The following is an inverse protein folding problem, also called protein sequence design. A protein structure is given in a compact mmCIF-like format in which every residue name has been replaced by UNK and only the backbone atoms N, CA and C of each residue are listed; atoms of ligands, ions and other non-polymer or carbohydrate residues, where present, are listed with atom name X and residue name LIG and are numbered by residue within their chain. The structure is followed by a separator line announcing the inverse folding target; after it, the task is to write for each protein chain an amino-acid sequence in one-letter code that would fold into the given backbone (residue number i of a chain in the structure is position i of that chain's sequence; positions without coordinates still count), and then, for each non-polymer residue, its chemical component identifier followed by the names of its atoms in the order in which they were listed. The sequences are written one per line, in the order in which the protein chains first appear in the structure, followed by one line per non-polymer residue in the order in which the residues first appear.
data_IF_581682251569
#
_entry.id   IF_581682251569
#
_cell.length_a   1.000
_cell.length_b   1.000
_cell.length_c   1.000
_cell.angle_alpha   90.00
_cell.angle_beta   90.00
_cell.angle_gamma   90.00
#
_symmetry.space_group_name_H-M   'P 1'
#
loop_
_entity.id
_entity.type
_entity.pdbx_description
1 polymer ?
#
# COMPACT_ATOMS: atom_id res chain seq x y z
N UNK A 1 -9.64 -4.58 -2.70
CA UNK A 1 -8.00 -5.40 -2.50
C UNK A 1 -6.52 -4.02 -2.33
N UNK A 2 -6.35 -4.31 -0.82
CA UNK A 2 -4.81 -3.54 -0.72
C UNK A 2 -3.88 -4.11 -0.85
N UNK A 3 -2.88 -3.77 -1.54
CA UNK A 3 -1.15 -3.81 -1.63
C UNK A 3 -0.50 -3.02 -1.14
N UNK A 4 0.38 -3.19 -0.16
CA UNK A 4 1.67 -2.50 0.62
C UNK A 4 2.53 -3.46 1.75
N UNK A 5 3.21 -2.66 2.18
CA UNK A 5 3.91 -3.63 3.12
C UNK A 5 5.58 -3.22 3.46
N UNK A 6 6.19 -3.71 3.93
CA UNK A 6 7.54 -3.39 4.65
C UNK A 6 7.45 -2.48 5.59
N UNK A 7 6.77 -1.65 5.77
CA UNK A 7 6.71 -0.92 7.13
C UNK A 7 5.47 -0.60 7.36
N UNK A 8 5.11 -0.86 8.74
CA UNK A 8 3.58 -0.26 9.36
C UNK A 8 2.89 1.03 9.13
N UNK A 9 3.76 2.39 8.50
CA UNK A 9 3.65 3.23 7.71
C UNK A 9 2.83 2.96 6.39
N UNK A 10 3.19 1.86 5.91
CA UNK A 10 2.42 1.32 4.49
C UNK A 10 1.45 0.73 4.78
N UNK A 11 1.42 -0.03 5.91
CA UNK A 11 -0.12 -0.92 6.21
C UNK A 11 -1.02 -0.22 7.33
N UNK A 12 -0.58 0.84 7.88
CA UNK A 12 -1.69 1.36 8.75
C UNK A 12 -3.35 1.99 8.16
N UNK A 13 -2.19 2.88 7.04
CA UNK A 13 -3.44 3.44 6.40
C UNK A 13 -4.25 2.83 5.30
N UNK A 14 -3.46 1.80 5.24
CA UNK A 14 -4.95 0.12 4.36
C UNK A 14 -5.66 -0.11 4.78
N UNK A 15 -5.07 -0.68 6.66
CA UNK A 15 -6.04 -0.82 7.11
C UNK A 15 -7.17 -0.36 8.24
N UNK A 16 -6.65 1.46 7.59
CA UNK A 16 -7.43 2.53 8.53
C UNK A 16 -8.84 2.47 7.06
N UNK A 17 -8.50 2.32 6.15
CA UNK A 17 -9.25 2.63 4.79
C UNK A 17 -10.47 1.20 4.60
N UNK A 18 -9.11 -0.04 4.89
CA UNK A 18 -10.73 -0.94 5.20
C UNK A 18 -11.29 -1.07 5.79
N UNK A 19 -10.90 -0.84 7.80
CA UNK A 19 -11.82 -0.43 8.09
C UNK A 19 -13.39 0.41 8.37
N UNK A 20 -12.89 1.35 7.62
CA UNK A 20 -13.73 2.59 7.01
C UNK A 20 -14.73 1.87 6.40
N UNK A 21 -14.21 1.03 5.02
CA UNK A 21 -15.11 0.54 4.28
C UNK A 21 -16.29 -0.48 4.36
N UNK A 22 -15.72 -1.02 6.01
CA UNK A 22 -16.12 -2.35 6.64
C UNK A 22 -17.20 -1.65 7.27
N UNK A 23 -16.89 -1.07 7.63
CA UNK A 23 -18.49 -0.12 8.59
C UNK A 23 -19.61 0.93 7.55
N UNK A 24 -19.08 1.10 6.37
CA UNK A 24 -19.93 1.75 5.36
C UNK A 24 -20.96 0.75 4.42
N UNK A 25 -20.43 -1.00 4.11
CA UNK A 25 -20.71 -1.84 3.43
C UNK A 25 -20.13 -3.22 4.38
N UNK A 26 -20.90 -3.88 5.46
CA UNK A 26 -20.54 -4.66 6.03
C UNK A 26 -20.19 -6.23 5.19
N UNK A 27 -20.78 -6.40 3.83
CA UNK A 27 -20.74 -7.08 2.96
C UNK A 27 -19.35 -6.74 1.87
N UNK A 28 -18.80 -6.01 1.70
CA UNK A 28 -17.57 -5.37 1.01
C UNK A 28 -16.64 -6.08 1.38
N UNK A 29 -16.09 -7.26 0.74
CA UNK A 29 -14.72 -8.01 0.42
C UNK A 29 -13.51 -7.54 0.35
N UNK A 30 -12.64 -7.79 1.14
CA UNK A 30 -11.40 -6.87 1.58
C UNK A 30 -10.02 -8.02 1.89
N UNK A 31 -9.21 -7.92 0.74
CA UNK A 31 -8.33 -9.08 1.35
C UNK A 31 -7.14 -8.20 0.59
N UNK A 32 -5.71 -8.52 1.06
CA UNK A 32 -4.75 -7.65 1.06
C UNK A 32 -3.32 -8.39 0.32
N UNK A 33 -2.35 -7.66 0.56
CA UNK A 33 -1.09 -8.42 -0.36
C UNK A 33 -0.10 -7.66 0.12
N UNK A 34 1.15 -8.51 0.53
CA UNK A 34 2.42 -7.74 0.97
C UNK A 34 3.66 -8.59 0.84
N UNK A 35 4.39 -8.63 1.40
CA UNK A 35 5.78 -9.72 1.28
C UNK A 35 6.06 -10.77 2.03
N UNK A 36 6.22 -12.02 1.64
CA UNK A 36 6.28 -13.00 2.73
C UNK A 36 7.38 -12.47 4.03
N UNK A 37 6.74 -12.92 5.14
CA UNK A 37 7.47 -12.32 6.77
C UNK A 37 7.61 -11.12 7.08
N UNK A 38 6.92 -9.88 5.96
CA UNK A 38 6.85 -8.49 6.31
C UNK A 38 5.76 -8.13 7.43
N UNK A 39 6.09 -7.21 8.02
CA UNK A 39 5.45 -7.13 9.40
C UNK A 39 3.56 -6.70 8.81
N UNK A 40 3.77 -6.92 7.44
CA UNK A 40 1.73 -6.93 7.03
C UNK A 40 1.10 -7.76 7.20
N UNK A 41 2.21 -9.23 7.35
CA UNK A 41 1.65 -10.80 7.78
C UNK A 41 0.92 -10.51 9.15
N UNK A 42 1.64 -9.96 10.16
CA UNK A 42 1.00 -9.31 11.24
C UNK A 42 0.11 -8.78 11.12
N UNK A 43 0.30 -7.23 11.23
CA UNK A 43 -0.86 -6.52 10.92
C UNK A 43 -2.14 -6.58 10.53
N UNK A 44 -2.22 -7.21 9.71
CA UNK A 44 -3.54 -7.85 8.70
C UNK A 44 -4.10 -9.18 8.90
N UNK A 45 -3.47 -10.25 9.50
CA UNK A 45 -3.99 -10.88 10.38
C UNK A 45 -4.49 -10.84 11.51
N UNK A 46 -4.17 -9.68 12.45
CA UNK A 46 -4.49 -9.25 13.43
C UNK A 46 -5.72 -8.65 13.49
N UNK A 47 -6.23 -7.97 12.32
CA UNK A 47 -7.62 -7.23 11.98
C UNK A 47 -8.23 -8.11 11.28
N UNK A 48 -8.08 -9.83 10.83
CA UNK A 48 -8.86 -10.48 10.56
C UNK A 48 -9.17 -10.93 9.05
N UNK A 49 -8.45 -10.40 8.57
CA UNK A 49 -8.09 -9.77 7.27
C UNK A 49 -7.74 -10.96 6.21
N UNK A 50 -7.94 -11.22 5.13
CA UNK A 50 -7.46 -12.12 4.24
C UNK A 50 -6.05 -11.45 3.67
N UNK A 51 -4.90 -12.07 3.65
CA UNK A 51 -3.54 -11.83 3.12
C UNK A 51 -3.00 -12.47 2.08
N UNK A 52 -2.58 -12.07 0.97
CA UNK A 52 -1.50 -12.60 0.14
C UNK A 52 -0.11 -12.50 0.10
N UNK A 53 0.52 -13.48 0.05
CA UNK A 53 1.84 -13.06 0.21
C UNK A 53 3.19 -13.32 -0.73
N UNK A 54 3.87 -12.40 -1.57
CA UNK A 54 4.72 -12.80 -2.30
C UNK A 54 6.24 -12.57 -1.62
N UNK A 55 7.05 -13.83 -2.03
CA UNK A 55 8.52 -13.61 -1.41
C UNK A 55 9.06 -12.25 -2.34
N UNK A 56 9.02 -11.49 -1.95
CA UNK A 56 9.22 -9.73 -2.48
C UNK A 56 11.00 -9.45 -1.86
N UNK A 57 11.78 -8.78 -2.48
CA UNK A 57 12.86 -7.86 -1.68
C UNK A 57 12.69 -6.23 -2.75
N UNK A 58 12.89 -5.28 -1.48
CA UNK A 58 13.66 -4.17 -1.79
C UNK A 58 14.82 -3.99 -2.49
N UNK A 59 14.52 -3.41 -3.32
CA UNK A 59 16.05 -3.08 -4.11
C UNK A 59 17.28 -2.32 -3.44
N UNK A 60 18.46 -2.46 -2.95
CA UNK A 60 19.48 -2.07 -2.79
C UNK A 60 20.00 -1.13 -3.41
N UNK A 61 19.92 0.06 -2.56
CA UNK A 61 21.04 1.00 -3.12
C UNK A 61 22.45 0.81 -3.26
N UNK A 62 23.14 -0.26 -2.90
CA UNK A 62 24.13 -0.27 -3.13
C UNK A 62 24.53 -0.49 -4.29
N UNK A 63 25.87 0.14 -4.74
CA UNK A 63 26.24 -0.32 -6.25
C UNK A 63 27.50 -0.91 -6.49
N UNK A 64 27.47 -1.87 -5.26
CA UNK A 64 28.45 -3.09 -5.31
C UNK A 64 28.19 -4.07 -6.42
N UNK A 65 28.86 -5.21 -6.45
CA UNK A 65 28.77 -6.34 -6.79
C UNK A 65 27.85 -7.06 -6.26
N UNK A 66 27.87 -7.37 -5.14
CA UNK A 66 26.43 -7.87 -4.43
C UNK A 66 24.99 -6.98 -4.46
N UNK A 67 25.58 -5.56 -4.43
CA UNK A 67 24.18 -4.94 -4.61
C UNK A 67 23.58 -5.30 -6.01
N UNK A 68 24.40 -5.20 -7.39
CA UNK A 68 23.78 -5.89 -8.43
C UNK A 68 23.30 -6.99 -8.82
N UNK A 69 23.92 -8.14 -7.79
CA UNK A 69 23.30 -9.46 -7.86
C UNK A 69 21.96 -9.28 -7.03
N UNK A 70 21.81 -8.84 -5.98
CA UNK A 70 20.59 -8.48 -5.18
C UNK A 70 19.57 -7.65 -5.88
N UNK A 71 20.16 -7.03 -6.53
CA UNK A 71 19.08 -6.42 -7.61
C UNK A 71 18.27 -6.94 -8.70
N UNK A 72 19.37 -7.81 -8.96
CA UNK A 72 18.44 -9.00 -10.29
C UNK A 72 17.62 -9.76 -9.62
N UNK A 73 17.98 -10.41 -8.75
CA UNK A 73 17.16 -11.42 -7.54
C UNK A 73 16.14 -10.48 -7.36
N UNK A 74 15.98 -9.53 -6.79
CA UNK A 74 14.59 -8.47 -6.82
C UNK A 74 13.89 -8.22 -7.54
N UNK A 75 13.99 -8.47 -9.09
CA UNK A 75 13.64 -8.05 -10.53
C UNK A 75 12.74 -9.30 -10.86
N UNK A 76 13.45 -10.22 -10.82
CA UNK A 76 13.31 -11.97 -11.12
C UNK A 76 11.75 -12.05 -10.27
N UNK A 77 12.70 -11.80 -8.63
CA UNK A 77 11.40 -12.14 -7.89
C UNK A 77 9.94 -11.17 -8.09
N UNK A 78 10.18 -9.99 -8.45
CA UNK A 78 8.91 -9.31 -8.95
C UNK A 78 8.25 -9.65 -9.89
N UNK A 79 8.86 -10.02 -10.78
CA UNK A 79 8.39 -10.53 -12.10
C UNK A 79 7.34 -11.79 -12.15
N UNK A 80 7.97 -12.82 -11.04
CA UNK A 80 7.21 -13.99 -10.93
C UNK A 80 6.37 -13.86 -9.50
N UNK A 81 6.16 -12.66 -8.83
CA UNK A 81 5.01 -12.28 -8.04
C UNK A 81 4.15 -11.91 -8.78
N UNK A 82 4.06 -10.61 -9.54
CA UNK A 82 3.09 -10.01 -10.53
C UNK A 82 2.86 -11.51 -11.52
N UNK A 83 2.99 -12.36 -11.69
CA UNK A 83 2.94 -13.59 -12.36
C UNK A 83 1.70 -14.46 -11.47
N UNK A 84 2.47 -14.71 -10.19
CA UNK A 84 1.37 -14.78 -8.83
C UNK A 84 0.44 -14.08 -8.49
N UNK A 85 0.24 -12.75 -8.39
CA UNK A 85 -0.61 -11.94 -8.49
C UNK A 85 -1.56 -11.83 -9.49
N UNK A 86 -1.56 -11.74 -10.77
CA UNK A 86 -2.28 -12.35 -11.91
C UNK A 86 -3.39 -13.45 -11.60
N UNK A 87 -2.92 -14.29 -11.05
CA UNK A 87 -3.30 -15.71 -10.45
C UNK A 87 -4.38 -15.25 -9.49
N UNK A 88 -3.79 -14.42 -8.31
CA UNK A 88 -5.19 -13.99 -7.46
C UNK A 88 -6.36 -13.59 -7.95
N UNK A 89 -5.38 -11.90 -8.88
CA UNK A 89 -6.57 -10.89 -9.11
C UNK A 89 -7.76 -11.94 -10.46
N UNK A 90 -7.22 -12.66 -10.74
CA UNK A 90 -8.19 -13.13 -11.81
C UNK A 90 -9.42 -14.41 -11.12
N UNK A 91 -9.12 -15.31 -9.71
CA UNK A 91 -9.93 -15.51 -8.94
C UNK A 91 -10.65 -14.97 -8.24
N UNK A 92 -9.66 -13.56 -7.55
CA UNK A 92 -10.30 -12.90 -6.45
C UNK A 92 -11.80 -11.68 -6.92
N UNK A 93 -11.37 -11.67 -8.27
CA UNK A 93 -11.91 -10.73 -9.25
C UNK A 93 -12.48 -9.47 -8.74
N UNK A 94 -11.30 -8.63 -7.87
CA UNK A 94 -11.80 -7.61 -6.96
C UNK A 94 -12.06 -6.20 -8.13
N UNK A 95 -13.21 -5.50 -7.92
CA UNK A 95 -13.35 -4.09 -8.49
C UNK A 95 -12.38 -2.92 -8.18
N UNK A 96 -11.65 -2.94 -7.55
CA UNK A 96 -10.14 -1.96 -7.52
C UNK A 96 -9.28 -2.28 -6.69
N UNK A 97 -8.01 -2.51 -7.18
CA UNK A 97 -6.90 -2.56 -6.04
C UNK A 97 -6.32 -1.13 -5.96
N UNK A 98 -5.79 -0.99 -4.69
CA UNK A 98 -5.39 0.08 -3.82
C UNK A 98 -4.03 -0.22 -3.56
N UNK A 99 -2.91 0.59 -4.05
CA UNK A 99 -1.53 0.07 -3.70
C UNK A 99 -0.93 1.43 -2.40
N UNK A 100 -1.22 0.74 -1.21
CA UNK A 100 -0.56 2.23 0.16
C UNK A 100 1.28 2.53 -0.08
N UNK A 101 2.00 1.65 -1.15
CA UNK A 101 3.60 1.99 -0.69
C UNK A 101 4.23 0.82 -0.99
N UNK A 102 5.60 1.44 -0.43
CA UNK A 102 6.63 0.40 -0.12
C UNK A 102 6.52 -0.78 -1.70
N UNK A 103 8.01 -1.50 -1.50
CA UNK A 103 7.68 -2.48 -2.91
C UNK A 103 6.76 -3.29 -2.77
N UNK A 104 6.44 -3.48 -1.63
CA UNK A 104 5.30 -5.01 -1.43
C UNK A 104 4.38 -4.46 -2.38
N UNK A 105 3.61 -3.32 -2.20
CA UNK A 105 2.42 -3.05 -3.40
C UNK A 105 2.85 -3.20 -4.93
N UNK A 106 4.13 -3.52 -5.45
CA UNK A 106 4.43 -3.02 -6.88
C UNK A 106 3.60 -4.28 -7.85
N UNK A 107 4.10 -5.84 -7.38
CA UNK A 107 3.09 -6.90 -8.03
C UNK A 107 1.83 -6.77 -7.82
N UNK A 108 1.41 -6.60 -7.16
CA UNK A 108 -0.38 -6.70 -7.34
C UNK A 108 -1.13 -5.22 -7.98
N UNK A 109 -0.54 -4.29 -7.86
CA UNK A 109 -0.68 -3.27 -8.67
C UNK A 109 -0.92 -2.77 -10.34
N UNK A 110 0.70 -3.39 -10.09
CA UNK A 110 0.77 -3.83 -11.69
C UNK A 110 0.48 -4.99 -12.26
N UNK A 111 -0.15 -5.97 -11.85
CA UNK A 111 -0.87 -6.94 -12.27
C UNK A 111 -2.60 -6.72 -12.41
N UNK A 112 -2.72 -5.56 -11.71
CA UNK A 112 -4.09 -4.90 -11.77
C UNK A 112 -4.24 -3.93 -12.99
N UNK A 113 -3.30 -3.39 -12.88
CA UNK A 113 -3.05 -2.64 -14.40
C UNK A 113 -3.15 -3.54 -15.70
N UNK A 114 -2.43 -4.42 -15.52
CA UNK A 114 -1.96 -4.94 -16.73
C UNK A 114 -3.00 -6.17 -17.33
N UNK A 115 -4.31 -6.15 -16.22
CA UNK A 115 -5.45 -6.99 -16.40
C UNK A 115 -6.55 -6.25 -16.41
N UNK A 116 -6.62 -4.73 -16.59
CA UNK A 116 -7.93 -3.63 -16.70
C UNK A 116 -8.51 -3.43 -15.63
N UNK A 117 -8.16 -4.21 -14.41
CA UNK A 117 -8.97 -3.97 -12.96
C UNK A 117 -8.62 -2.29 -13.09
N UNK A 118 -9.52 -1.53 -12.14
CA UNK A 118 -8.99 -0.25 -11.69
C UNK A 118 -8.20 0.07 -10.54
N UNK A 119 -7.37 0.58 -10.91
CA UNK A 119 -6.05 0.84 -9.75
C UNK A 119 -6.68 2.39 -8.78
N UNK A 120 -5.43 2.24 -7.55
CA UNK A 120 -5.69 3.59 -6.89
C UNK A 120 -4.35 3.71 -6.45
N UNK A 121 -3.61 4.51 -5.95
CA UNK A 121 -2.57 4.75 -5.27
C UNK A 121 -2.42 5.84 -4.43
N UNK A 122 -2.06 5.30 -2.83
CA UNK A 122 -1.91 6.17 -2.23
C UNK A 122 -0.58 6.45 -1.66
N UNK A 123 -0.09 7.45 -1.40
CA UNK A 123 1.40 7.95 -1.26
C UNK A 123 0.88 8.94 0.49
N UNK A 124 1.61 8.42 1.38
CA UNK A 124 1.50 8.77 2.87
C UNK A 124 2.62 9.50 3.05
N UNK A 125 3.84 9.76 2.30
CA UNK A 125 5.19 10.58 2.44
C UNK A 125 4.96 11.82 1.78
N UNK A 126 5.45 12.71 1.94
CA UNK A 126 6.02 14.38 1.07
C UNK A 126 6.63 13.91 -0.29
N UNK A 127 7.27 12.92 -0.04
CA UNK A 127 8.22 12.47 -1.15
C UNK A 127 7.68 10.86 -1.69
N UNK A 128 7.46 10.93 -2.60
CA UNK A 128 6.80 9.42 -3.11
C UNK A 128 7.73 8.93 -3.36
N UNK A 129 7.35 7.43 -3.26
CA UNK A 129 9.02 6.15 -3.20
C UNK A 129 8.67 5.67 -4.86
N UNK A 130 10.01 4.90 -4.99
CA UNK A 130 10.06 4.75 -6.67
C UNK A 130 9.11 4.08 -7.12
N UNK A 131 8.68 2.98 -6.44
CA UNK A 131 7.44 1.72 -6.84
C UNK A 131 6.57 2.82 -7.16
N UNK A 132 5.76 3.95 -6.52
CA UNK A 132 4.89 4.28 -6.36
C UNK A 132 4.83 4.96 -7.27
N UNK A 133 5.75 5.93 -7.36
CA UNK A 133 5.92 6.49 -8.68
C UNK A 133 5.55 5.80 -10.17
N UNK A 134 6.09 4.78 -10.41
CA UNK A 134 5.56 4.00 -11.26
C UNK A 134 4.39 3.30 -11.83
N UNK A 135 3.90 2.79 -10.76
CA UNK A 135 2.33 2.59 -10.99
C UNK A 135 1.23 3.88 -10.83
N UNK A 136 1.67 5.04 -10.26
CA UNK A 136 0.97 6.19 -10.20
C UNK A 136 0.38 6.53 -11.97
N UNK A 137 1.92 6.47 -12.94
CA UNK A 137 1.81 6.99 -14.07
C UNK A 137 0.72 6.26 -14.97
N UNK A 138 -0.46 4.85 -14.40
CA UNK A 138 -1.21 4.13 -14.77
C UNK A 138 -2.36 4.11 -14.31
N UNK A 139 -2.44 4.54 -12.83
CA UNK A 139 -3.49 4.90 -12.01
C UNK A 139 -4.50 5.21 -12.28
N UNK A 140 -6.01 4.66 -12.15
CA UNK A 140 -6.89 5.94 -12.40
C UNK A 140 -7.08 6.89 -11.01
N UNK A 141 -6.46 6.46 -10.04
CA UNK A 141 -6.61 7.80 -8.91
C UNK A 141 -5.26 7.74 -7.92
N UNK A 142 -4.57 8.85 -7.95
CA UNK A 142 -3.80 9.14 -7.17
C UNK A 142 -4.28 9.78 -5.97
N UNK A 143 -4.28 9.77 -4.96
CA UNK A 143 -4.48 9.80 -3.31
C UNK A 143 -2.97 10.44 -2.59
N UNK A 144 -2.80 11.40 -2.65
CA UNK A 144 -1.75 12.20 -1.45
C UNK A 144 -2.27 12.35 -0.18
N UNK A 145 -1.10 12.81 0.71
CA UNK A 145 -1.26 13.31 1.66
C UNK A 145 -0.67 14.61 2.05
N UNK A 146 0.08 15.23 1.11
CA UNK A 146 0.61 16.42 1.17
C UNK A 146 0.36 16.74 0.08
N UNK A 147 0.08 18.23 -0.01
CA UNK A 147 -0.43 18.73 -0.93
C UNK A 147 0.68 19.18 -2.47
N UNK A 148 1.94 19.31 -1.10
CA UNK A 148 3.64 19.45 -2.03
C UNK A 148 3.88 18.10 -3.26
N UNK A 149 3.48 17.11 -2.60
CA UNK A 149 3.24 15.90 -3.38
C UNK A 149 2.93 15.12 -5.02
N UNK A 150 1.80 16.33 -5.23
CA UNK A 150 1.53 16.82 -6.18
C UNK A 150 2.04 16.65 -7.22
N UNK A 151 3.24 17.63 -7.22
CA UNK A 151 4.30 18.05 -8.20
C UNK A 151 4.92 16.89 -8.47
N UNK A 152 4.80 14.98 -8.26
CA UNK A 152 6.24 14.45 -8.55
C UNK A 152 5.18 13.59 -9.75
N UNK A 153 3.57 14.13 -9.69
CA UNK A 153 2.72 12.95 -10.71
C UNK A 153 1.88 13.80 -11.42
N UNK A 154 2.89 14.50 -12.32
CA UNK A 154 2.58 15.94 -13.61
C UNK A 154 1.50 14.64 -14.88
N UNK A 155 1.67 13.41 -14.59
CA UNK A 155 1.07 12.33 -15.86
C UNK A 155 0.28 11.23 -14.96
N UNK A 156 0.02 11.91 -14.34
CA UNK A 156 -1.17 10.94 -13.33
C UNK A 156 -2.86 11.84 -14.18
N UNK A 157 -3.85 10.22 -14.08
CA UNK A 157 -4.91 10.86 -14.71
C UNK A 157 -5.23 11.12 -13.51
N UNK A 158 -5.83 11.31 -12.49
CA UNK A 158 -6.24 12.17 -10.87
C UNK A 158 -5.69 12.09 -10.16
N UNK A 159 -5.08 13.33 -9.22
CA UNK A 159 -4.55 13.33 -8.41
C UNK A 159 -5.67 14.30 -7.29
N UNK A 160 -5.77 13.13 -6.11
CA UNK A 160 -6.80 14.11 -5.03
C UNK A 160 -5.99 14.33 -3.21
N UNK A 161 -6.12 15.36 -3.31
CA UNK A 161 -5.42 15.49 -1.89
C UNK A 161 -6.37 14.57 -0.81
N UNK A 162 -6.15 13.89 0.24
CA UNK A 162 -6.87 12.91 0.82
C UNK A 162 -6.73 13.52 2.33
N UNK A 163 -5.68 13.55 2.78
CA UNK A 163 -4.64 13.63 3.50
C UNK A 163 -4.17 12.10 4.18
N UNK A 164 -3.48 11.46 4.92
CA UNK A 164 -3.41 10.77 5.96
C UNK A 164 -4.21 9.83 6.48
N UNK A 165 -5.14 8.13 5.47
CA UNK A 165 -5.86 7.72 6.74
C UNK A 165 -5.31 7.73 8.02
N UNK A 166 -6.58 7.93 9.15
CA UNK A 166 -5.78 6.86 10.42
C UNK A 166 -7.02 6.53 10.51
N UNK A 167 -7.00 5.34 11.93
CA UNK A 167 -7.56 4.54 12.32
C UNK A 167 -8.15 5.46 13.52
N UNK A 168 -10.35 4.94 13.31
CA UNK A 168 -11.14 5.36 14.05
C UNK A 168 -10.43 5.04 15.74
N UNK A 169 -10.14 4.66 15.85
CA UNK A 169 -9.60 4.22 17.19
C UNK A 169 -8.57 5.40 17.92
N UNK A 170 -7.80 5.66 17.08
CA UNK A 170 -6.86 7.09 17.11
C UNK A 170 -7.94 8.47 17.10
N UNK A 171 -8.99 8.88 17.03
CA UNK A 171 -10.27 9.71 17.50
C UNK A 171 -11.00 9.23 18.88
N UNK A 172 -10.05 9.51 19.98
CA UNK A 172 -10.34 9.34 21.29
C UNK A 172 -10.89 10.35 21.46
N UNK A 173 -11.96 10.86 22.01
CA UNK A 173 -13.06 12.07 22.09
C UNK A 173 -11.98 12.11 23.75
N UNK A 174 -11.14 13.22 23.74
CA UNK A 174 -10.33 13.54 25.48
C UNK A 174 -11.78 14.01 26.11
N UNK A 175 -11.77 13.08 27.51
CA UNK A 175 -12.49 13.24 28.31
C UNK A 175 -12.23 14.66 29.29
N UNK A 176 -10.89 15.07 29.32
CA UNK A 176 -10.46 16.85 29.50
C UNK A 176 -9.55 17.16 28.48
N UNK A 177 -9.86 18.11 27.73
CA UNK A 177 -9.24 18.80 26.86
C UNK A 177 -7.53 19.38 27.41
N UNK A 178 -8.20 19.55 29.21
CA UNK A 178 -7.35 20.28 29.55
C UNK A 178 -5.78 19.64 30.03
N UNK A 179 -6.24 18.40 30.07
CA UNK A 179 -5.24 17.13 29.94
C UNK A 179 -3.55 16.84 29.33
N UNK A 180 -2.38 16.66 29.32
CA UNK A 180 -1.76 17.03 28.51
C UNK A 180 -1.76 15.51 27.79
N UNK A 181 -1.08 15.63 26.50
CA UNK A 181 -1.23 14.13 25.95
C UNK A 181 0.03 13.30 25.50
N UNK A 182 0.97 13.57 27.04
CA UNK A 182 2.18 13.01 27.01
C UNK A 182 2.54 13.21 28.75
N UNK A 183 2.27 12.53 29.21
CA UNK A 183 2.80 12.31 30.80
C UNK A 183 4.55 12.62 30.80
N UNK A 184 4.58 13.75 30.97
CA UNK A 184 6.25 14.23 31.33
C UNK A 184 6.98 13.76 32.33
N UNK A 185 6.67 12.29 32.85
CA UNK A 185 7.48 11.68 34.29
C UNK A 185 8.76 11.56 33.51
#
# INVERSE_FOLDING_TARGET
FFAGGGTAGHVNPALAVASYLRTKDPMCDIAFSGGTGGIEERLVAREGYKIYTFPISGLSRSMSLGGIKKNIHAVTDALSAVKSAKGILRREKPDIVIGTGGYACFPMVYAAQSLGIKTAVLEVNATPGVALKRLAAKADCVMISFEETKSFFPGAKRVVYTGSPVRPEMFVERKNPQEPLFDNG
#
